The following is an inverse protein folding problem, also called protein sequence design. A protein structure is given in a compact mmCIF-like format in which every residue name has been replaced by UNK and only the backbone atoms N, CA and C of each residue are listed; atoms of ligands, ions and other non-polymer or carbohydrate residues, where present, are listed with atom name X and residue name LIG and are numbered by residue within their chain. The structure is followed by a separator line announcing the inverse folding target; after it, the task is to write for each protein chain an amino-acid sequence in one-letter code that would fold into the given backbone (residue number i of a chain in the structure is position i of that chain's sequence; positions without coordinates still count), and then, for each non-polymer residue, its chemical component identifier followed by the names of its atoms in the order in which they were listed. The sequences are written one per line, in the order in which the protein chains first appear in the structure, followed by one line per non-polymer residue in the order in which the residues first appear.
data_IF_262709477692
#
_entry.id   IF_262709477692
#
_cell.length_a   1.000
_cell.length_b   1.000
_cell.length_c   1.000
_cell.angle_alpha   90.00
_cell.angle_beta   90.00
_cell.angle_gamma   90.00
#
_symmetry.space_group_name_H-M   'P 1'
#
loop_
_entity.id
_entity.type
_entity.pdbx_description
1 polymer ?
#
# COMPACT_ATOMS: atom_id res chain seq x y z
N UNK A 1 -21.89 -1.19 2.36
CA UNK A 1 -20.76 -0.90 1.79
C UNK A 1 -19.86 -0.69 2.64
N UNK A 2 -18.75 -1.03 2.15
CA UNK A 2 -17.40 -1.22 2.75
C UNK A 2 -16.79 -0.13 2.80
N UNK A 3 -16.54 0.49 4.24
CA UNK A 3 -15.84 1.96 4.58
C UNK A 3 -14.37 1.95 4.22
N UNK A 4 -14.40 2.21 3.07
CA UNK A 4 -13.17 2.36 2.87
C UNK A 4 -12.10 3.81 2.99
N UNK A 5 -11.90 3.46 3.72
CA UNK A 5 -10.55 5.00 4.41
C UNK A 5 -9.10 5.28 3.73
N UNK A 6 -9.06 5.77 2.84
CA UNK A 6 -7.59 6.35 2.70
C UNK A 6 -7.02 7.28 2.70
N UNK A 7 -6.42 7.70 4.35
CA UNK A 7 -6.41 8.93 4.92
C UNK A 7 -4.91 8.96 5.49
N UNK A 8 -3.97 10.04 5.09
CA UNK A 8 -2.61 9.98 5.49
C UNK A 8 -2.22 9.50 6.97
N UNK A 9 -1.63 8.34 7.05
CA UNK A 9 -1.58 7.78 8.49
C UNK A 9 -0.63 8.64 8.93
N UNK A 10 -0.74 9.26 10.39
CA UNK A 10 -0.02 10.16 11.27
C UNK A 10 1.47 9.95 11.27
N UNK A 11 2.17 8.56 11.11
CA UNK A 11 3.45 7.86 11.20
C UNK A 11 4.16 8.69 9.51
N UNK A 12 3.09 9.05 8.60
CA UNK A 12 3.72 8.96 7.07
C UNK A 12 4.87 10.38 6.83
N UNK A 13 4.38 10.93 7.11
CA UNK A 13 5.33 12.13 6.93
C UNK A 13 6.83 12.21 7.96
N UNK A 14 6.69 11.92 9.51
CA UNK A 14 7.95 11.21 10.17
C UNK A 14 8.51 10.14 9.43
N UNK A 15 7.86 9.17 8.83
CA UNK A 15 8.63 8.19 8.11
C UNK A 15 9.12 8.68 6.93
N UNK A 16 8.73 9.42 5.99
CA UNK A 16 9.71 9.67 4.70
C UNK A 16 10.35 10.56 5.49
N UNK A 17 10.72 11.73 6.50
CA UNK A 17 12.13 12.71 7.26
C UNK A 17 12.45 11.90 7.48
N UNK A 18 12.50 10.67 8.18
CA UNK A 18 13.72 9.78 8.62
C UNK A 18 14.08 8.56 7.14
N UNK A 19 13.54 8.55 6.33
CA UNK A 19 13.86 7.40 5.19
C UNK A 19 14.87 8.87 4.47
N UNK A 20 14.44 9.82 3.74
CA UNK A 20 15.28 10.99 2.96
C UNK A 20 16.51 11.83 3.71
N UNK A 21 16.65 11.37 5.31
CA UNK A 21 17.46 11.89 6.19
C UNK A 21 18.78 10.39 6.04
N UNK A 22 18.63 9.23 6.19
CA UNK A 22 19.48 8.31 6.22
C UNK A 22 19.79 7.66 4.87
N UNK A 23 18.85 7.82 4.10
CA UNK A 23 19.55 6.94 2.46
C UNK A 23 19.30 8.16 1.27
N UNK A 24 20.45 8.32 1.10
CA UNK A 24 19.98 9.33 -0.34
C UNK A 24 19.22 8.47 -2.01
N UNK A 25 19.41 6.93 -1.58
CA UNK A 25 18.57 6.42 -2.68
C UNK A 25 17.38 6.35 -2.41
N UNK A 26 16.57 6.09 -1.19
CA UNK A 26 15.23 6.63 -0.71
C UNK A 26 14.91 8.00 -0.65
N UNK A 27 15.88 8.57 -0.87
CA UNK A 27 15.18 10.31 -0.71
C UNK A 27 15.04 10.19 -2.30
N UNK A 28 16.26 9.91 -3.05
CA UNK A 28 15.54 10.14 -4.59
C UNK A 28 14.30 9.12 -5.12
N UNK A 29 14.31 8.16 -4.51
CA UNK A 29 13.01 7.31 -5.22
C UNK A 29 11.84 7.69 -4.62
N UNK A 30 11.33 8.53 -3.21
CA UNK A 30 10.25 9.03 -2.22
C UNK A 30 10.07 10.35 -3.04
N UNK A 31 11.07 10.98 -3.82
CA UNK A 31 11.06 12.76 -4.60
C UNK A 31 10.52 12.21 -5.60
N UNK A 32 11.11 11.29 -6.29
CA UNK A 32 10.46 10.97 -7.72
C UNK A 32 9.30 10.13 -8.01
N UNK A 33 8.63 9.38 -7.00
CA UNK A 33 7.26 8.64 -6.54
C UNK A 33 6.58 9.25 -5.68
N UNK A 34 6.47 10.30 -5.77
CA UNK A 34 5.22 11.21 -4.86
C UNK A 34 3.96 11.19 -4.91
N UNK A 35 3.23 10.33 -4.59
CA UNK A 35 1.88 9.60 -4.50
C UNK A 35 0.95 10.76 -3.24
N UNK A 36 -0.28 11.10 -3.63
CA UNK A 36 -1.14 11.51 -2.24
C UNK A 36 -1.91 9.99 -2.40
N UNK A 37 -1.65 8.65 -2.88
CA UNK A 37 -2.58 7.99 -2.29
C UNK A 37 -2.23 6.80 -1.12
N UNK A 38 -2.51 6.72 0.11
CA UNK A 38 -2.07 6.09 0.90
C UNK A 38 -2.89 4.62 1.08
N UNK A 39 -2.35 3.74 1.90
CA UNK A 39 -2.83 2.09 1.99
C UNK A 39 -4.42 2.43 2.15
N UNK A 40 -5.29 2.09 1.68
CA UNK A 40 -6.62 2.02 1.79
C UNK A 40 -7.21 1.09 3.11
N UNK A 41 -7.27 1.33 4.25
CA UNK A 41 -7.84 0.19 5.05
C UNK A 41 -9.39 -0.02 4.64
N UNK A 42 -9.12 -1.39 5.20
CA UNK A 42 -10.35 -2.46 4.56
C UNK A 42 -11.32 -3.28 6.35
N UNK A 43 -12.27 -3.69 6.70
CA UNK A 43 -13.14 -3.86 7.32
C UNK A 43 -13.73 -5.35 7.13
N UNK A 44 -12.77 -5.89 5.88
CA UNK A 44 -12.83 -7.20 5.35
C UNK A 44 -11.70 -8.07 5.93
N UNK A 45 -10.67 -8.87 6.61
CA UNK A 45 -9.97 -9.35 7.26
C UNK A 45 -9.73 -10.51 5.92
N UNK A 46 -11.20 -10.89 6.10
CA UNK A 46 -11.02 -12.88 5.51
C UNK A 46 -10.40 -12.28 4.20
N UNK A 47 -11.55 -11.15 3.51
CA UNK A 47 -11.60 -11.33 1.96
C UNK A 47 -10.15 -10.50 1.47
N UNK A 48 -9.31 -10.17 2.85
CA UNK A 48 -7.92 -9.46 1.97
C UNK A 48 -7.13 -10.53 2.11
N UNK A 49 -7.46 -11.60 2.74
CA UNK A 49 -6.80 -12.71 3.36
C UNK A 49 -6.65 -13.83 2.33
N UNK A 50 -7.68 -14.03 1.61
CA UNK A 50 -7.94 -14.79 0.51
C UNK A 50 -7.71 -14.29 -0.48
N UNK A 51 -7.73 -12.99 -0.82
CA UNK A 51 -7.17 -12.37 -2.27
C UNK A 51 -5.67 -12.42 -2.15
N UNK A 52 -4.87 -12.31 -1.20
CA UNK A 52 -3.19 -12.54 -0.98
C UNK A 52 -2.98 -13.46 -0.90
N UNK A 53 -3.84 -14.99 -0.26
CA UNK A 53 -3.59 -16.31 -1.18
C UNK A 53 -3.68 -16.93 -2.39
N UNK A 54 -5.02 -16.73 -2.43
CA UNK A 54 -5.15 -17.14 -4.39
C UNK A 54 -4.26 -16.21 -5.19
N UNK A 55 -4.01 -14.83 -5.14
CA UNK A 55 -3.04 -13.85 -5.71
C UNK A 55 -1.47 -14.31 -5.72
N UNK A 56 -1.23 -15.26 -4.67
CA UNK A 56 0.35 -15.35 -4.69
C UNK A 56 0.62 -16.01 -6.04
N UNK A 57 1.87 -15.86 -6.58
CA UNK A 57 2.69 -16.37 -7.85
C UNK A 57 1.57 -16.21 -9.23
N UNK A 58 0.71 -15.79 -9.38
CA UNK A 58 0.02 -15.42 -10.57
C UNK A 58 -0.18 -13.89 -10.80
N UNK A 59 -0.42 -13.64 -12.18
CA UNK A 59 -0.55 -12.53 -12.45
C UNK A 59 -1.71 -11.68 -12.12
N UNK A 60 -2.24 -10.19 -11.93
CA UNK A 60 -3.06 -9.73 -11.48
C UNK A 60 -4.45 -10.00 -11.65
N UNK A 61 -4.52 -10.31 -13.23
CA UNK A 61 -5.39 -10.61 -14.25
C UNK A 61 -6.05 -12.03 -14.10
N UNK A 62 -5.02 -12.91 -13.60
CA UNK A 62 -5.42 -14.23 -12.88
C UNK A 62 -5.85 -14.03 -11.57
N UNK A 63 -5.35 -13.53 -10.65
CA UNK A 63 -6.03 -13.42 -9.45
C UNK A 63 -7.55 -12.91 -9.54
N UNK A 64 -7.63 -11.60 -10.12
CA UNK A 64 -8.94 -10.77 -10.45
C UNK A 64 -9.86 -11.59 -10.82
N UNK A 65 -9.61 -12.73 -11.74
CA UNK A 65 -10.84 -13.81 -12.31
C UNK A 65 -11.20 -14.53 -11.92
N UNK A 66 -10.37 -15.02 -10.10
CA UNK A 66 -10.64 -15.95 -9.17
C UNK A 66 -11.66 -15.35 -8.12
N UNK A 67 -11.37 -14.09 -7.94
CA UNK A 67 -12.29 -13.05 -6.98
C UNK A 67 -13.47 -12.70 -7.56
#
# INVERSE_FOLDING_TARGET
MTNEKNTKPSYWNPAIKHFSNVDPVLCDVISKYKSKNYLTVTNTPFKTLFSIIVGQQISIEAAKSIE
#
